data_IF_690856746218
#
_entry.id   IF_690856746218
#
_cell.length_a   1.000
_cell.length_b   1.000
_cell.length_c   1.000
_cell.angle_alpha   90.00
_cell.angle_beta   90.00
_cell.angle_gamma   90.00
#
_symmetry.space_group_name_H-M   'P 1'
#
loop_
_entity.id
_entity.type
_entity.pdbx_description
1 polymer ?
#
# COMPACT_ATOMS: atom_id res chain seq x y z
N UNK A 1 8.61 8.37 -3.81
CA UNK A 1 9.46 8.47 -4.83
C UNK A 1 11.48 7.98 -4.49
N UNK A 2 11.69 9.40 -3.46
CA UNK A 2 12.90 8.78 -3.50
C UNK A 2 13.31 7.81 -2.38
N UNK A 3 13.08 7.49 -1.51
CA UNK A 3 13.65 6.29 -0.85
C UNK A 3 13.07 5.23 -1.35
N UNK A 4 12.15 4.85 -2.53
CA UNK A 4 11.79 3.93 -3.27
C UNK A 4 12.53 3.56 -4.31
N UNK A 5 13.58 4.88 -4.67
CA UNK A 5 14.59 4.76 -5.76
C UNK A 5 15.87 4.18 -4.67
N UNK A 6 16.22 4.80 -3.35
CA UNK A 6 17.17 5.03 -3.17
C UNK A 6 17.16 2.77 -1.59
N UNK A 7 16.17 2.45 -1.70
CA UNK A 7 16.54 1.25 -0.77
C UNK A 7 15.07 0.33 -1.07
N UNK A 8 14.66 0.44 -2.52
CA UNK A 8 13.95 -0.57 -3.34
C UNK A 8 14.33 -1.66 -3.59
N UNK A 9 16.03 -1.58 -3.84
CA UNK A 9 16.66 -2.79 -4.17
C UNK A 9 16.90 -3.49 -3.17
N UNK A 10 16.68 -2.79 -2.15
CA UNK A 10 17.29 -3.57 -0.50
C UNK A 10 16.08 -4.28 0.06
N UNK A 11 14.71 -3.59 0.92
CA UNK A 11 13.75 -4.02 1.23
C UNK A 11 12.65 -4.32 0.42
N UNK A 12 12.27 -3.88 -1.04
CA UNK A 12 11.18 -3.36 -1.62
C UNK A 12 10.44 -2.16 -1.35
N UNK A 13 11.00 -1.56 -0.24
CA UNK A 13 10.15 0.07 0.18
C UNK A 13 8.79 0.05 0.13
N UNK A 14 8.30 -1.09 0.50
CA UNK A 14 6.48 -1.05 1.21
C UNK A 14 6.20 0.36 1.25
N UNK A 15 6.79 0.21 2.72
CA UNK A 15 6.37 1.60 3.50
C UNK A 15 5.12 1.64 4.36
N UNK A 16 4.56 0.61 3.72
CA UNK A 16 2.94 0.80 4.19
C UNK A 16 2.17 -0.93 4.30
N UNK A 17 1.86 -0.51 5.28
CA UNK A 17 1.17 -2.21 5.92
C UNK A 17 0.73 -2.84 4.58
N UNK A 18 -0.69 -2.20 4.27
CA UNK A 18 -1.84 -2.87 3.42
C UNK A 18 -0.66 -3.11 2.08
N UNK A 19 0.17 -2.56 1.36
CA UNK A 19 1.36 -2.64 0.67
C UNK A 19 1.78 -4.21 0.86
N UNK A 20 2.43 -4.13 2.11
CA UNK A 20 3.29 -5.39 2.78
C UNK A 20 2.10 -6.56 2.51
N UNK A 21 1.20 -6.41 3.56
CA UNK A 21 -0.27 -7.49 3.45
C UNK A 21 -0.53 -7.54 1.87
N UNK A 22 -0.76 -7.02 0.83
CA UNK A 22 -1.28 -7.58 -0.49
C UNK A 22 -0.50 -8.26 -1.15
N UNK A 23 1.21 -7.56 -1.31
CA UNK A 23 1.97 -8.46 -2.04
C UNK A 23 2.78 -9.86 -1.13
N UNK A 24 1.87 -9.79 0.11
CA UNK A 24 1.67 -11.36 0.53
C UNK A 24 1.18 -12.56 0.39
N UNK A 25 -0.52 -11.96 -0.03
CA UNK A 25 -1.49 -12.68 -0.04
C UNK A 25 -0.85 -13.22 -1.88
N UNK A 26 -0.18 -12.72 -2.77
CA UNK A 26 0.17 -13.06 -4.24
C UNK A 26 1.35 -13.99 -3.65
N UNK A 27 2.12 -13.97 -2.73
CA UNK A 27 3.30 -14.55 -2.41
C UNK A 27 4.73 -13.99 -2.92
N UNK A 28 4.38 -12.91 -3.12
CA UNK A 28 5.61 -11.87 -3.04
C UNK A 28 6.45 -11.49 -2.36
N UNK A 29 5.58 -11.38 -0.78
CA UNK A 29 6.60 -10.75 0.10
C UNK A 29 6.46 -12.39 1.46
N UNK A 30 7.11 -12.74 1.57
CA UNK A 30 7.20 -13.83 2.62
C UNK A 30 6.53 -13.75 4.08
N UNK A 31 5.67 -14.67 4.43
CA UNK A 31 4.48 -14.10 5.49
C UNK A 31 5.21 -14.01 6.69
N UNK A 32 5.80 -14.75 6.91
CA UNK A 32 7.07 -14.93 8.41
C UNK A 32 7.82 -13.31 9.15
N UNK A 33 7.93 -12.57 7.13
CA UNK A 33 8.72 -11.39 7.83
C UNK A 33 7.48 -10.18 7.94
N UNK A 34 6.69 -10.26 7.44
CA UNK A 34 5.41 -9.67 7.62
C UNK A 34 5.17 -8.87 9.10
N UNK A 35 5.39 -9.74 10.43
CA UNK A 35 4.75 -8.56 11.66
C UNK A 35 6.49 -7.67 11.73
N UNK A 36 7.48 -7.97 11.27
CA UNK A 36 8.64 -7.38 11.64
C UNK A 36 8.45 -5.93 10.88
N UNK A 37 8.66 -5.95 9.68
CA UNK A 37 8.27 -5.47 8.14
C UNK A 37 7.16 -4.01 8.85
N UNK A 38 5.81 -4.99 9.22
CA UNK A 38 5.27 -3.47 9.70
C UNK A 38 5.41 -2.67 11.16
N UNK A 39 5.68 -3.69 11.80
CA UNK A 39 6.39 -2.94 13.38
C UNK A 39 7.58 -1.83 12.61
N UNK A 40 8.67 -2.27 12.08
CA UNK A 40 9.47 -0.90 11.52
C UNK A 40 8.20 0.18 10.52
N UNK A 41 7.83 -0.37 9.89
CA UNK A 41 6.67 0.99 9.44
C UNK A 41 6.28 1.76 10.05
N UNK A 42 5.22 1.05 11.13
CA UNK A 42 5.08 1.71 12.19
C UNK A 42 6.22 2.86 12.88
N UNK A 43 6.68 1.67 13.81
CA UNK A 43 8.08 2.57 14.30
C UNK A 43 8.66 3.90 13.87
N UNK A 44 9.26 3.90 12.38
CA UNK A 44 9.35 4.89 11.07
C UNK A 44 8.34 6.38 11.40
N UNK A 45 7.26 5.67 10.95
CA UNK A 45 6.24 6.77 11.22
C UNK A 45 5.96 7.33 12.58
N UNK A 46 6.36 6.05 13.14
CA UNK A 46 5.99 7.10 14.73
C UNK A 46 7.17 8.07 15.08
N UNK A 47 8.85 8.05 15.05
CA UNK A 47 9.75 8.66 15.11
C UNK A 47 9.99 9.77 13.94
N UNK A 48 8.78 9.42 12.90
CA UNK A 48 8.90 10.61 11.82
C UNK A 48 7.95 11.56 12.47
N UNK A 49 6.90 11.72 13.02
CA UNK A 49 6.02 12.29 13.49
C UNK A 49 7.01 12.93 14.89
N UNK A 50 7.65 12.31 15.82
CA UNK A 50 8.19 13.17 16.67
C UNK A 50 9.08 13.79 16.78
N UNK A 51 10.08 13.01 15.41
CA UNK A 51 10.88 14.42 14.91
C UNK A 51 10.30 15.81 14.46
N UNK A 52 9.10 15.44 13.73
CA UNK A 52 8.01 16.85 13.29
C UNK A 52 7.87 17.46 14.32
N UNK A 53 7.29 16.79 15.70
CA UNK A 53 6.72 17.76 16.78
C UNK A 53 8.28 18.25 17.73
N UNK A 54 9.44 17.87 17.45
CA UNK A 54 10.92 18.15 18.19
C UNK A 54 10.60 19.59 17.77
N UNK A 55 10.94 19.28 16.12
CA UNK A 55 11.14 20.55 14.74
C UNK A 55 10.36 21.86 15.31
N UNK A 56 8.95 21.48 14.97
CA UNK A 56 7.92 22.21 15.33
C UNK A 56 7.32 22.60 16.50
N UNK A 57 7.83 24.05 17.58
CA UNK A 57 7.07 24.05 18.65
C UNK A 57 6.05 25.38 18.61
N UNK A 58 4.86 25.24 19.15
CA UNK A 58 4.05 26.21 19.78
C UNK A 58 3.08 25.99 18.45
N UNK A 59 2.72 26.74 18.02
CA UNK A 59 1.65 27.25 16.88
C UNK A 59 2.19 26.12 15.50
N UNK A 60 3.11 25.94 15.36
CA UNK A 60 3.24 25.34 14.08
C UNK A 60 3.55 23.62 13.99
N UNK A 61 3.33 23.66 15.62
CA UNK A 61 2.94 21.87 15.51
C UNK A 61 1.61 21.48 15.75
N UNK A 62 1.09 21.28 14.52
CA UNK A 62 -0.08 20.79 13.95
C UNK A 62 0.03 19.22 13.70
N UNK A 63 -1.02 18.71 14.09
CA UNK A 63 -1.35 16.89 13.58
C UNK A 63 -1.17 16.49 12.24
N UNK A 64 0.02 15.85 12.11
CA UNK A 64 0.26 15.55 10.46
C UNK A 64 -0.08 14.69 9.85
N UNK A 65 -1.21 13.65 10.67
CA UNK A 65 -1.79 13.11 10.65
C UNK A 65 -2.74 13.17 9.38
N UNK A 66 -3.95 12.01 9.41
CA UNK A 66 -5.34 11.81 8.76
C UNK A 66 -6.31 12.18 9.40
N UNK A 67 -7.36 12.43 8.94
CA UNK A 67 -8.90 12.74 10.08
C UNK A 67 -9.83 13.04 8.14
N UNK A 68 -10.91 12.37 9.07
CA UNK A 68 -12.26 12.52 7.80
C UNK A 68 -12.56 14.12 8.39
N UNK A 69 -12.43 14.70 6.83
CA UNK A 69 -13.64 15.83 7.07
C UNK A 69 -14.92 16.13 7.14
N UNK A 70 -15.68 14.67 6.46
CA UNK A 70 -16.78 14.49 5.92
C UNK A 70 -17.28 13.09 7.13
N UNK A 71 -18.10 12.60 6.69
CA UNK A 71 -18.88 11.21 7.29
C UNK A 71 -17.87 9.90 7.18
N UNK A 72 -18.08 8.84 7.65
CA UNK A 72 -17.32 8.06 7.84
C UNK A 72 -17.37 7.12 6.41
N UNK A 73 -18.52 6.97 6.30
CA UNK A 73 -18.34 5.93 5.03
C UNK A 73 -17.94 6.94 3.48
N UNK A 74 -17.93 7.85 3.50
CA UNK A 74 -17.45 8.96 2.26
C UNK A 74 -15.66 8.45 2.37
N UNK A 75 -15.31 8.87 3.78
CA UNK A 75 -14.03 8.85 4.05
C UNK A 75 -13.58 7.31 3.89
N UNK A 76 -14.41 6.08 3.85
CA UNK A 76 -13.87 4.66 4.02
C UNK A 76 -13.66 4.82 2.26
N UNK A 77 -14.80 4.64 1.61
CA UNK A 77 -15.23 4.73 0.10
C UNK A 77 -13.71 5.55 -0.47
N UNK A 78 -13.31 6.44 -0.51
CA UNK A 78 -12.37 7.69 -0.84
C UNK A 78 -11.09 6.72 -0.30
N UNK A 79 -10.61 6.51 0.83
CA UNK A 79 -9.70 5.85 1.23
C UNK A 79 -9.36 3.89 0.62
N UNK A 80 -10.75 3.65 0.44
CA UNK A 80 -10.55 2.49 -0.39
C UNK A 80 -9.96 2.51 -2.29
N UNK A 81 -10.37 3.36 -2.35
CA UNK A 81 -10.54 4.09 -4.04
C UNK A 81 -8.83 4.52 -4.00
N UNK A 82 -7.98 5.40 -3.60
CA UNK A 82 -7.11 5.78 -3.50
C UNK A 82 -5.99 4.94 -3.31
N UNK A 83 -6.44 4.14 -2.59
CA UNK A 83 -5.18 2.80 -2.34
C UNK A 83 -5.34 2.25 -3.38
N UNK A 84 -6.74 1.69 -3.85
CA UNK A 84 -6.16 0.59 -4.32
C UNK A 84 -5.44 1.37 -6.16
N UNK A 85 -5.76 2.57 -6.57
CA UNK A 85 -5.23 2.85 -7.66
C UNK A 85 -3.40 2.70 -7.32
N UNK A 86 -2.95 3.36 -6.16
CA UNK A 86 -1.46 2.90 -5.61
C UNK A 86 -1.17 1.58 -5.58
N UNK A 87 -2.23 0.37 -5.42
CA UNK A 87 -1.31 -0.63 -5.51
C UNK A 87 -1.66 -1.22 -6.65
N UNK A 88 -2.49 -0.71 -7.64
CA UNK A 88 -2.56 -1.14 -8.90
C UNK A 88 -1.25 -0.73 -9.66
N UNK A 89 -0.82 0.50 -9.62
CA UNK A 89 0.01 0.90 -9.91
C UNK A 89 1.08 0.29 -9.70
N UNK A 90 1.67 0.04 -8.17
CA UNK A 90 2.61 -0.65 -7.41
C UNK A 90 2.64 -2.47 -7.97
N UNK A 91 1.93 -3.12 -8.12
CA UNK A 91 1.76 -3.95 -9.27
C UNK A 91 2.16 -4.55 -10.37
N UNK A 92 2.18 -2.95 -11.42
CA UNK A 92 2.23 -2.59 -12.33
C UNK A 92 3.69 -2.67 -12.74
N UNK A 93 4.35 -1.98 -12.01
CA UNK A 93 5.54 -1.33 -12.71
C UNK A 93 6.74 -2.20 -12.07
N UNK A 94 6.15 -2.34 -10.19
CA UNK A 94 7.06 -3.56 -9.59
C UNK A 94 7.20 -4.79 -9.37
N UNK A 95 5.83 -5.45 -10.04
CA UNK A 95 5.92 -6.80 -9.96
C UNK A 95 5.80 -7.43 -11.75
N UNK A 96 5.65 -7.17 -12.55
CA UNK A 96 5.50 -6.96 -13.91
C UNK A 96 6.79 -6.67 -15.01
N UNK A 97 7.95 -8.34 -14.93
CA UNK A 97 9.06 -7.68 -16.25
C UNK A 97 8.72 -7.18 -17.35
N UNK A 98 7.35 -6.69 -17.98
CA UNK A 98 6.96 -6.35 -18.65
C UNK A 98 7.46 -4.83 -18.54
N UNK A 99 6.88 -4.26 -17.67
CA UNK A 99 7.08 -2.65 -17.15
C UNK A 99 8.10 -2.45 -17.07
N UNK A 100 8.70 -0.89 -17.40
CA UNK A 100 9.83 -0.31 -17.29
C UNK A 100 10.28 -0.38 -15.58
N UNK A 101 10.69 -1.28 -14.89
CA UNK A 101 11.18 -1.04 -13.73
C UNK A 101 11.86 0.04 -13.28
N UNK A 102 12.62 0.80 -13.62
CA UNK A 102 13.17 1.43 -13.40
C UNK A 102 12.77 2.92 -13.27
N UNK A 103 11.44 2.93 -13.82
CA UNK A 103 10.22 4.23 -13.39
C UNK A 103 9.68 3.78 -12.13
N UNK A 104 9.41 2.83 -11.45
CA UNK A 104 8.82 2.30 -10.84
C UNK A 104 8.49 3.58 -9.33
N UNK A 105 9.32 3.67 -8.73
CA UNK A 105 9.91 4.90 -7.51
C UNK A 105 8.84 6.28 -8.28
N UNK A 106 9.29 6.49 -9.76
CA UNK A 106 8.52 7.58 -9.99
C UNK A 106 7.09 7.39 -10.06
N UNK A 107 6.13 6.67 -11.09
CA UNK A 107 5.35 5.96 -11.16
C UNK A 107 4.56 6.12 -9.75
N UNK A 108 5.30 5.26 -8.71
CA UNK A 108 4.51 5.20 -7.51
C UNK A 108 4.41 6.50 -7.05
N UNK A 109 5.41 7.12 -6.86
CA UNK A 109 5.66 8.63 -6.33
C UNK A 109 4.35 9.29 -7.10
N UNK A 110 4.38 9.87 -7.81
CA UNK A 110 3.22 10.44 -9.01
C UNK A 110 2.12 10.12 -8.47
N UNK A 111 1.57 8.61 -8.28
CA UNK A 111 0.48 8.17 -8.12
C UNK A 111 -0.24 8.98 -6.53
N UNK A 112 1.28 8.41 -5.55
CA UNK A 112 0.84 9.14 -3.94
C UNK A 112 0.11 10.86 -4.27
N UNK A 113 1.08 11.34 -5.11
CA UNK A 113 1.21 12.77 -5.42
C UNK A 113 -0.24 13.32 -5.62
N UNK A 114 -0.78 12.34 -6.90
CA UNK A 114 -1.96 12.61 -7.45
C UNK A 114 -3.37 12.38 -6.04
N UNK A 115 -2.82 11.28 -5.85
CA UNK A 115 -4.10 10.93 -4.39
C UNK A 115 -4.44 11.79 -3.50
N UNK A 116 -3.02 12.38 -3.04
CA UNK A 116 -3.22 13.35 -2.07
C UNK A 116 -3.76 15.11 -2.46
N UNK A 117 -3.58 14.98 -3.89
CA UNK A 117 -4.18 16.68 -4.05
C UNK A 117 -5.69 16.11 -4.46
N UNK A 118 -6.51 15.03 -4.50
CA UNK A 118 -7.72 14.97 -4.73
C UNK A 118 -8.49 14.37 -3.28
N UNK A 119 -7.98 13.36 -2.48
CA UNK A 119 -8.44 13.37 -1.38
C UNK A 119 -8.15 14.12 -0.23
N UNK A 120 -6.82 14.66 -0.24
CA UNK A 120 -5.90 15.44 1.08
C UNK A 120 -7.18 16.16 1.52
N UNK A 121 -7.89 16.62 0.95
CA UNK A 121 -9.28 17.75 2.08
C UNK A 121 -10.54 16.95 2.59
N UNK A 122 -10.12 15.45 2.27
CA UNK A 122 -11.72 14.74 2.43
C UNK A 122 -11.40 14.13 3.62
N UNK A 123 -10.06 13.33 3.36
CA UNK A 123 -9.37 11.88 4.33
C UNK A 123 -8.04 12.45 4.92
N UNK A 124 -7.57 13.25 4.36
CA UNK A 124 -6.28 13.59 4.77
C UNK A 124 -5.45 12.70 3.77
N UNK A 125 -5.49 11.79 2.79
CA UNK A 125 -5.20 11.04 1.71
C UNK A 125 -4.10 10.20 2.68
N UNK A 126 -4.55 8.97 3.27
CA UNK A 126 -3.81 8.05 4.31
C UNK A 126 -3.03 7.00 2.89
N UNK A 127 -3.92 6.60 2.51
CA UNK A 127 -3.71 5.33 1.83
C UNK A 127 -2.72 3.77 2.20
N UNK A 128 -2.59 4.36 3.84
CA UNK A 128 -1.47 3.96 4.67
C UNK A 128 -1.43 4.01 5.84
N UNK A 129 -1.59 2.44 6.39
CA UNK A 129 -2.25 2.34 8.25
C UNK A 129 -1.00 2.87 8.95
N UNK A 130 0.68 2.62 8.58
CA UNK A 130 1.65 3.27 9.38
C UNK A 130 1.64 4.87 9.45
N UNK A 131 1.46 5.55 8.09
CA UNK A 131 1.52 6.70 7.77
C UNK A 131 0.23 7.98 8.99
N UNK A 132 -0.72 6.80 9.20
CA UNK A 132 -2.33 7.24 10.16
C UNK A 132 -1.92 7.20 11.44
N UNK A 133 -1.17 5.87 11.83
CA UNK A 133 -0.98 5.24 13.14
C UNK A 133 0.12 6.31 13.96
N UNK A 134 1.26 5.75 13.21
CA UNK A 134 2.38 7.09 13.56
C UNK A 134 1.86 8.36 14.30
N UNK A 135 1.70 9.59 13.43
CA UNK A 135 1.19 10.49 14.11
C UNK A 135 0.06 10.57 15.23
N UNK A 136 -1.03 9.47 14.81
CA UNK A 136 -2.24 9.27 16.28
C UNK A 136 -1.81 8.77 17.28
N UNK A 137 -0.39 7.83 17.59
CA UNK A 137 0.43 7.60 18.60
C UNK A 137 0.72 8.92 19.20
N UNK A 138 1.47 9.63 18.60
CA UNK A 138 2.47 11.38 18.93
C UNK A 138 1.73 12.43 19.65
N UNK A 139 -0.12 12.45 18.80
CA UNK A 139 -0.76 13.56 19.35
C UNK A 139 -2.23 13.09 19.83
N UNK A 140 -2.31 11.70 20.26
CA UNK A 140 -3.35 11.04 20.78
C UNK A 140 -4.61 11.67 20.21
N UNK A 141 -4.72 11.39 18.98
CA UNK A 141 -5.64 11.96 17.79
C UNK A 141 -6.00 10.44 17.21
N UNK A 142 -7.69 10.06 17.68
CA UNK A 142 -7.38 8.86 17.05
C UNK A 142 -9.03 8.32 16.18
N UNK A 143 -9.39 9.58 16.44
CA UNK A 143 -10.95 9.85 15.38
C UNK A 143 -10.46 9.59 14.15
N UNK A 144 -11.57 8.07 13.61
CA UNK A 144 -11.53 7.86 12.67
C UNK A 144 -10.28 6.98 11.72
N UNK A 145 -9.48 6.42 13.00
CA UNK A 145 -8.37 5.91 12.75
C UNK A 145 -8.81 4.41 12.27
N UNK A 146 -9.30 3.69 12.75
CA UNK A 146 -10.24 2.07 12.07
C UNK A 146 -10.79 2.40 10.36
N UNK A 147 -10.61 3.48 10.23
CA UNK A 147 -11.17 3.57 8.76
C UNK A 147 -9.81 3.55 8.42
N UNK A 148 -8.64 4.21 8.39
CA UNK A 148 -7.54 4.08 7.70
C UNK A 148 -6.35 2.61 8.23
N UNK A 149 -7.02 2.14 9.12
CA UNK A 149 -6.41 0.68 9.47
C UNK A 149 -7.28 -0.49 8.62
N UNK A 150 -8.63 -0.41 8.21
CA UNK A 150 -8.94 -1.34 7.28
C UNK A 150 -9.24 -0.93 6.35
N UNK A 151 -9.82 0.49 5.28
CA UNK A 151 -9.85 0.33 3.84
C UNK A 151 -8.42 0.68 3.28
N UNK A 152 -7.97 1.21 3.60
CA UNK A 152 -6.51 0.69 2.76
C UNK A 152 -6.20 -0.63 2.44
N UNK A 153 -6.38 -1.66 3.48
CA UNK A 153 -5.98 -3.03 3.44
C UNK A 153 -6.68 -3.48 1.92
N UNK A 154 -7.72 -3.48 2.51
CA UNK A 154 -9.03 -3.88 1.72
C UNK A 154 -8.66 -3.62 0.20
N UNK A 155 -8.75 -1.46 0.30
CA UNK A 155 -8.29 -1.09 -1.13
C UNK A 155 -7.10 -1.71 -1.71
N UNK A 156 -5.81 -2.10 -1.47
CA UNK A 156 -4.25 -3.11 -1.90
C UNK A 156 -4.97 -4.22 -1.99
N UNK A 157 -5.69 -5.25 -1.42
CA UNK A 157 -5.77 -6.48 -1.57
C UNK A 157 -6.91 -6.52 -2.67
N UNK A 158 -8.12 -5.88 -2.86
CA UNK A 158 -8.65 -5.70 -4.05
C UNK A 158 -7.81 -5.51 -5.32
N UNK A 159 -7.39 -4.62 -5.96
CA UNK A 159 -6.16 -3.88 -6.43
C UNK A 159 -5.50 -5.53 -6.98
N UNK A 160 -4.54 -5.71 -6.06
CA UNK A 160 -3.43 -6.79 -6.08
C UNK A 160 -3.89 -7.97 -7.30
N UNK A 161 -5.28 -8.67 -6.02
CA UNK A 161 -6.22 -9.27 -6.87
C UNK A 161 -6.57 -9.07 -8.50
N UNK A 162 -6.93 -7.97 -8.70
CA UNK A 162 -7.51 -8.08 -10.12
C UNK A 162 -6.25 -7.50 -11.13
N UNK A 163 -5.21 -6.64 -10.48
CA UNK A 163 -3.83 -6.47 -11.79
C UNK A 163 -3.19 -8.39 -11.49
N UNK A 164 -3.58 -9.36 -10.52
CA UNK A 164 -2.85 -10.82 -10.88
C UNK A 164 -3.87 -11.21 -11.88
N UNK A 165 -4.82 -10.84 -11.48
CA UNK A 165 -6.55 -11.65 -12.96
C UNK A 165 -5.86 -11.02 -14.34
N UNK A 166 -5.90 -10.03 -14.47
CA UNK A 166 -5.30 -8.78 -15.67
C UNK A 166 -4.33 -9.68 -16.16
N UNK A 167 -2.95 -10.31 -15.61
CA UNK A 167 -1.63 -10.93 -15.77
C UNK A 167 -1.97 -12.17 -16.54
N UNK A 168 -2.85 -13.15 -15.60
CA UNK A 168 -2.87 -13.95 -16.17
C UNK A 168 -3.96 -14.27 -17.61
N UNK A 169 -4.45 -13.55 -17.89
CA UNK A 169 -5.67 -13.71 -19.29
C UNK A 169 -4.92 -13.23 -20.13
N UNK A 170 -3.06 -12.95 -20.34
CA UNK A 170 -2.56 -12.58 -21.18
C UNK A 170 -1.78 -13.74 -21.63
N UNK A 171 -1.70 -15.32 -20.44
CA UNK A 171 -1.53 -16.70 -20.94
C UNK A 171 -2.19 -17.33 -21.99
N UNK A 172 -2.05 -17.60 -23.16
CA UNK A 172 -2.41 -18.45 -24.14
C UNK A 172 -3.61 -19.39 -23.39
N UNK A 173 -5.16 -19.36 -23.54
CA UNK A 173 -5.61 -20.34 -23.70
C UNK A 173 -5.13 -21.85 -23.26
N UNK A 174 -4.52 -22.28 -24.63
CA UNK A 174 -3.35 -23.60 -24.76
C UNK A 174 -2.32 -23.62 -23.75
N UNK A 175 -2.02 -22.90 -22.95
CA UNK A 175 -0.87 -22.94 -22.13
C UNK A 175 -1.60 -23.03 -20.83
N UNK A 176 -3.16 -22.40 -20.26
CA UNK A 176 -3.88 -22.88 -19.13
C UNK A 176 -4.35 -24.10 -19.43
N UNK A 177 -4.41 -24.80 -20.39
CA UNK A 177 -4.98 -26.21 -20.42
C UNK A 177 -4.06 -27.06 -20.63
N UNK A 178 -2.44 -27.08 -20.78
CA UNK A 178 -1.22 -27.32 -20.25
C UNK A 178 -1.13 -28.22 -19.26
N UNK A 179 -1.52 -27.01 -18.08
CA UNK A 179 -1.44 -27.17 -16.58
C UNK A 179 -2.73 -27.74 -16.13
N UNK A 180 -3.52 -27.99 -16.46
CA UNK A 180 -5.02 -28.79 -16.10
C UNK A 180 -4.50 -30.25 -16.78
N UNK A 181 -4.20 -30.40 -18.06
CA UNK A 181 -4.07 -31.73 -18.35
C UNK A 181 -2.84 -32.18 -17.58
N UNK A 182 -1.50 -31.69 -16.88
CA UNK A 182 -0.14 -32.24 -16.62
C UNK A 182 -0.97 -33.24 -14.78
N UNK A 183 -2.46 -32.33 -14.29
CA UNK A 183 -2.75 -32.92 -13.57
C UNK A 183 -4.03 -33.75 -13.26
N UNK A 184 -3.91 -34.24 -14.63
CA UNK A 184 -4.58 -35.59 -15.06
C UNK A 184 -3.64 -36.51 -15.50
N UNK A 185 -2.42 -36.76 -15.56
CA UNK A 185 -1.55 -37.62 -15.96
C UNK A 185 -0.98 -37.78 -15.04
N UNK A 186 -1.13 -37.59 -13.64
CA UNK A 186 -0.40 -38.18 -12.12
C UNK A 186 -1.18 -39.34 -11.68
N UNK A 187 -2.49 -39.60 -12.22
CA UNK A 187 -3.40 -40.32 -11.56
C UNK A 187 -3.87 -41.84 -12.41
N UNK A 188 -2.65 -42.05 -12.56
CA UNK A 188 -2.91 -43.33 -13.37
C UNK A 188 -1.38 -43.93 -13.16
N UNK A 189 -0.93 -44.62 -12.16
CA UNK A 189 0.00 -45.56 -12.21
C UNK A 189 -0.37 -45.84 -10.64
#
# INVERSE_FOLDING_TARGET
MVLVYSIGHISGAHFNPAVTIAHTTTGRFPLKQVPAYIIAQVAGSTLASEALKLIFSGKENQFAGTLPAGLDHQAFVVEFIITFYLMFVISGVATDNRAIGELAGLAVGSTVMLNVLFAGPITGASMNPARSLGPAIVHHEYRGIWIYMVSPILGALASTWTYTFLRITNKSVRELTKSSSFLRGKGAE
#
